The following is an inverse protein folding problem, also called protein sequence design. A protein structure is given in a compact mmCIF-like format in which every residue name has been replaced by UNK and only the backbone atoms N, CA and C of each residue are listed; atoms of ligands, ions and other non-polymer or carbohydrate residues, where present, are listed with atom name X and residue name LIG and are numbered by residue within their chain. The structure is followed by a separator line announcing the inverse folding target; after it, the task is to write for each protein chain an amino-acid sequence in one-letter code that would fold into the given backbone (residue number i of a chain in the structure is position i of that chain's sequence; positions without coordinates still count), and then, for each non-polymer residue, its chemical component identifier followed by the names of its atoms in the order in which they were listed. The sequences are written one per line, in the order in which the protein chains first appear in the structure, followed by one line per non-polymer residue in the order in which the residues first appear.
data_IF_260256523607
#
_entry.id   IF_260256523607
#
_cell.length_a   1.000
_cell.length_b   1.000
_cell.length_c   1.000
_cell.angle_alpha   90.00
_cell.angle_beta   90.00
_cell.angle_gamma   90.00
#
_symmetry.space_group_name_H-M   'P 1'
#
loop_
_entity.id
_entity.type
_entity.pdbx_description
1 polymer ?
#
# COMPACT_ATOMS: atom_id res chain seq x y z
N UNK A 1 24.41 -8.87 20.24
CA UNK A 1 23.85 -7.84 21.19
C UNK A 1 22.99 -6.89 20.38
N UNK A 2 21.68 -6.86 20.16
CA UNK A 2 21.11 -6.12 19.12
C UNK A 2 21.10 -5.02 20.14
N UNK A 3 21.41 -3.48 19.73
CA UNK A 3 20.66 -2.87 20.23
C UNK A 3 19.44 -2.36 20.16
N UNK A 4 19.28 -2.24 21.69
CA UNK A 4 17.87 -1.81 22.13
C UNK A 4 17.05 -0.65 21.41
N UNK A 5 18.19 0.55 20.74
CA UNK A 5 17.20 1.77 20.36
C UNK A 5 17.31 0.98 18.83
N UNK A 6 17.86 0.19 18.10
CA UNK A 6 17.34 -0.76 17.09
C UNK A 6 16.18 -1.34 17.12
N UNK A 7 15.76 -1.68 18.17
CA UNK A 7 14.36 -2.43 18.30
C UNK A 7 13.00 -1.29 18.17
N UNK A 8 13.78 -0.18 18.80
CA UNK A 8 12.44 0.66 18.55
C UNK A 8 12.61 1.44 16.96
N UNK A 9 13.44 1.31 16.15
CA UNK A 9 13.16 1.85 15.27
C UNK A 9 12.73 0.56 14.37
N UNK A 10 12.36 -0.04 14.54
CA UNK A 10 11.31 -0.95 13.81
C UNK A 10 9.48 -0.99 14.08
N UNK A 11 9.32 0.09 15.19
CA UNK A 11 7.90 0.85 15.47
C UNK A 11 7.05 1.17 14.48
N UNK A 12 7.98 2.05 13.57
CA UNK A 12 6.95 2.24 12.93
C UNK A 12 7.09 1.72 11.36
N UNK A 13 7.60 0.91 11.34
CA UNK A 13 8.07 0.59 10.27
C UNK A 13 6.51 -1.14 10.37
N UNK A 14 6.99 -1.47 11.84
CA UNK A 14 5.48 -2.47 11.91
C UNK A 14 4.33 -1.99 12.10
N UNK A 15 4.51 -0.21 12.24
CA UNK A 15 2.62 0.02 12.20
C UNK A 15 2.35 0.39 11.15
N UNK A 16 3.39 0.49 9.76
CA UNK A 16 3.11 0.84 8.54
C UNK A 16 2.57 -0.44 7.69
N UNK A 17 3.48 -1.58 8.05
CA UNK A 17 3.04 -2.91 7.83
C UNK A 17 2.03 -4.03 8.02
N UNK A 18 1.34 -3.07 9.45
CA UNK A 18 0.14 -3.67 9.52
C UNK A 18 -0.79 -2.66 8.95
N UNK A 19 -0.72 -1.02 8.67
CA UNK A 19 -2.09 -0.84 7.25
C UNK A 19 -1.67 -1.06 6.28
N UNK A 20 -0.53 -1.92 5.46
CA UNK A 20 -0.15 -2.01 4.23
C UNK A 20 -1.14 -3.91 4.40
N UNK A 21 -1.09 -4.56 5.27
CA UNK A 21 -1.69 -5.33 5.15
C UNK A 21 -3.44 -5.18 5.69
N UNK A 22 -3.77 -3.90 6.13
CA UNK A 22 -5.70 -4.44 6.49
C UNK A 22 -5.89 -3.85 4.89
N UNK A 23 -4.67 -2.46 4.57
CA UNK A 23 -5.30 -1.98 3.18
C UNK A 23 -5.01 -2.77 2.34
N UNK A 24 -4.27 -3.88 1.90
CA UNK A 24 -3.81 -4.84 0.75
C UNK A 24 -5.00 -5.94 0.78
N UNK A 25 -5.09 -6.79 2.31
CA UNK A 25 -6.04 -7.97 2.26
C UNK A 25 -7.37 -7.52 2.57
N UNK A 26 -7.67 -6.79 3.64
CA UNK A 26 -9.00 -6.14 4.08
C UNK A 26 -9.95 -5.31 3.36
N UNK A 27 -9.15 -4.41 2.86
CA UNK A 27 -9.63 -3.38 1.91
C UNK A 27 -9.35 -3.73 0.50
N UNK A 28 -9.15 -4.52 0.17
CA UNK A 28 -8.73 -4.87 -1.23
C UNK A 28 -9.05 -6.09 -1.18
N UNK A 29 -9.25 -7.18 -0.73
CA UNK A 29 -9.54 -8.67 -1.00
C UNK A 29 -10.86 -9.35 -0.24
N UNK A 30 -10.63 -8.27 1.02
CA UNK A 30 -11.74 -8.93 1.86
C UNK A 30 -11.85 -10.45 2.21
N UNK A 31 -10.88 -11.35 1.46
CA UNK A 31 -11.03 -12.94 2.16
C UNK A 31 -10.41 -13.06 3.58
N UNK A 32 -10.66 -12.63 4.84
CA UNK A 32 -10.64 -12.63 6.06
C UNK A 32 -10.70 -13.82 6.73
N UNK A 33 -11.66 -14.63 6.27
CA UNK A 33 -12.33 -15.80 6.48
C UNK A 33 -11.78 -17.20 6.01
N UNK A 34 -10.33 -16.74 4.79
CA UNK A 34 -10.00 -17.94 4.16
C UNK A 34 -8.49 -18.37 4.70
N UNK A 35 -7.96 -17.58 5.73
CA UNK A 35 -7.06 -17.54 6.33
C UNK A 35 -6.61 -17.95 7.53
N UNK A 36 -6.00 -19.29 7.84
CA UNK A 36 -5.91 -20.02 8.89
C UNK A 36 -4.83 -18.85 10.01
N UNK A 37 -4.32 -19.59 11.44
CA UNK A 37 -3.78 -18.22 11.97
C UNK A 37 -2.00 -18.55 11.42
N UNK A 38 -1.37 -19.52 10.61
CA UNK A 38 -0.71 -19.69 10.05
C UNK A 38 -0.11 -18.74 8.63
N UNK A 39 -1.43 -18.63 7.99
CA UNK A 39 -1.07 -17.68 6.66
C UNK A 39 -1.39 -16.48 6.95
N UNK A 40 -2.18 -15.79 8.19
CA UNK A 40 -2.15 -14.56 8.98
C UNK A 40 -0.53 -14.55 9.48
N UNK A 41 -0.05 -15.48 9.96
CA UNK A 41 1.68 -14.78 10.47
C UNK A 41 2.36 -14.51 9.79
N UNK A 42 2.44 -15.53 8.61
CA UNK A 42 2.67 -15.18 7.10
C UNK A 42 2.62 -13.91 6.55
N UNK A 43 1.66 -13.53 6.21
CA UNK A 43 1.13 -12.86 5.37
C UNK A 43 1.61 -11.40 6.52
N UNK A 44 1.58 -11.04 7.79
CA UNK A 44 2.10 -10.61 8.72
C UNK A 44 3.92 -10.33 8.38
N UNK A 45 4.06 -11.29 8.27
CA UNK A 45 5.83 -11.36 7.91
C UNK A 45 5.83 -10.30 6.81
N UNK A 46 5.43 -10.77 6.13
CA UNK A 46 5.42 -10.52 4.38
C UNK A 46 5.05 -9.00 4.46
N UNK A 47 4.56 -8.58 4.87
CA UNK A 47 4.11 -7.18 5.36
C UNK A 47 4.93 -6.02 5.53
N UNK A 48 5.47 -6.67 6.47
CA UNK A 48 6.83 -6.29 7.23
C UNK A 48 7.96 -6.26 6.61
N UNK A 49 8.33 -7.00 5.83
CA UNK A 49 9.43 -7.27 4.69
C UNK A 49 9.32 -5.94 3.87
N UNK A 50 7.81 -6.12 3.01
CA UNK A 50 7.83 -5.08 2.01
C UNK A 50 7.59 -3.63 2.64
N UNK A 51 7.06 -3.40 3.70
CA UNK A 51 7.13 -2.13 4.46
C UNK A 51 8.58 -1.40 4.57
N UNK A 52 9.36 -2.72 5.24
CA UNK A 52 10.78 -1.89 5.78
C UNK A 52 11.27 -2.02 4.52
N UNK A 53 11.31 -2.34 3.68
CA UNK A 53 11.99 -2.45 2.26
C UNK A 53 11.26 -0.87 1.53
N UNK A 54 9.90 -0.71 1.31
CA UNK A 54 9.41 0.63 0.73
C UNK A 54 10.03 2.30 1.68
N UNK A 55 10.02 1.79 2.75
CA UNK A 55 10.25 2.74 3.73
C UNK A 55 11.85 3.30 3.64
N UNK A 56 12.62 2.41 3.45
CA UNK A 56 13.83 2.58 3.28
C UNK A 56 14.38 2.73 1.87
N UNK A 57 13.51 2.52 0.62
CA UNK A 57 14.06 3.17 -0.49
C UNK A 57 13.25 4.84 -0.42
N UNK A 58 12.26 4.87 0.12
CA UNK A 58 11.95 6.57 0.83
C UNK A 58 12.83 7.54 0.67
N UNK A 59 13.62 6.85 1.81
CA UNK A 59 14.62 7.69 2.76
C UNK A 59 15.51 7.57 1.87
N UNK A 60 16.80 6.32 1.26
CA UNK A 60 17.44 6.36 0.67
C UNK A 60 17.61 6.89 -0.74
N UNK A 61 16.15 7.01 -1.52
CA UNK A 61 16.51 7.80 -2.61
C UNK A 61 15.77 9.18 -2.57
N UNK A 62 15.66 9.80 -1.06
CA UNK A 62 14.85 11.59 -0.62
C UNK A 62 13.68 11.41 -1.51
N UNK A 63 12.93 10.43 -1.21
CA UNK A 63 11.39 10.63 -2.25
C UNK A 63 10.79 11.63 -1.29
N UNK A 64 10.56 12.88 -2.06
CA UNK A 64 10.30 14.11 -1.36
C UNK A 64 8.72 14.52 -2.28
N UNK A 65 8.58 13.89 -3.55
CA UNK A 65 6.96 14.66 -4.51
C UNK A 65 6.40 13.56 -4.29
N UNK A 66 5.04 14.19 -4.74
CA UNK A 66 3.94 12.43 -5.13
C UNK A 66 4.47 11.79 -6.13
N UNK A 67 5.37 12.06 -7.40
CA UNK A 67 5.45 11.31 -8.62
C UNK A 67 6.44 10.12 -7.66
N UNK A 68 7.67 10.33 -7.29
CA UNK A 68 8.53 9.31 -6.62
C UNK A 68 7.54 8.74 -5.67
N UNK A 69 6.48 9.34 -4.47
CA UNK A 69 5.59 8.26 -3.97
C UNK A 69 5.01 7.35 -4.45
N UNK A 70 4.39 8.13 -5.63
CA UNK A 70 3.78 7.05 -6.73
C UNK A 70 4.27 5.64 -7.27
N UNK A 71 5.91 5.97 -7.78
CA UNK A 71 6.50 4.72 -8.08
C UNK A 71 6.88 3.86 -6.70
N UNK A 72 7.21 4.23 -5.50
CA UNK A 72 7.05 3.53 -4.69
C UNK A 72 5.80 2.80 -4.44
N UNK A 73 4.50 3.16 -4.15
CA UNK A 73 3.44 2.99 -4.67
C UNK A 73 3.22 1.40 -5.70
N UNK A 74 3.81 2.20 -6.56
CA UNK A 74 4.14 1.05 -8.03
C UNK A 74 5.20 -0.48 -7.80
N UNK A 75 6.07 -0.17 -6.73
CA UNK A 75 6.74 -1.38 -6.31
C UNK A 75 6.13 -2.19 -5.48
N UNK A 76 5.44 -1.81 -4.86
CA UNK A 76 4.11 -2.49 -3.46
C UNK A 76 3.09 -2.87 -4.24
N UNK A 77 2.45 -2.20 -5.40
CA UNK A 77 1.32 -2.54 -6.44
C UNK A 77 1.58 -4.16 -7.14
N UNK A 78 2.86 -4.04 -7.41
CA UNK A 78 3.42 -5.10 -8.36
C UNK A 78 4.37 -6.08 -7.43
N UNK A 79 4.86 -6.12 -6.57
CA UNK A 79 5.11 -6.92 -5.81
C UNK A 79 4.01 -7.47 -4.98
N UNK A 80 2.98 -6.97 -4.34
CA UNK A 80 1.76 -7.48 -3.90
C UNK A 80 0.83 -8.59 -4.74
N UNK A 81 0.99 -7.42 -5.90
CA UNK A 81 -0.30 -8.19 -7.11
C UNK A 81 0.35 -9.97 -7.56
N UNK A 82 1.76 -9.91 -7.63
CA UNK A 82 2.87 -10.99 -8.04
C UNK A 82 2.77 -12.04 -7.07
N UNK A 83 3.26 -11.88 -5.99
CA UNK A 83 3.62 -12.53 -4.90
C UNK A 83 2.47 -12.77 -3.68
N UNK A 84 1.79 -12.08 -3.62
CA UNK A 84 1.37 -12.27 -2.54
C UNK A 84 -0.44 -12.64 -2.92
N UNK A 85 -0.65 -11.76 -3.59
CA UNK A 85 -2.34 -12.44 -4.53
C UNK A 85 -2.16 -12.86 -5.41
N UNK A 86 -1.10 -12.79 -6.14
CA UNK A 86 -0.17 -13.62 -7.71
C UNK A 86 -1.57 -13.50 -8.65
N UNK A 87 -2.63 -12.76 -8.28
CA UNK A 87 -3.71 -11.58 -9.24
C UNK A 87 -3.47 -11.19 -10.54
N UNK A 88 -1.76 -11.10 -10.58
CA UNK A 88 -1.54 -9.97 -11.64
C UNK A 88 -1.41 -10.96 -13.02
N UNK A 89 -1.42 -12.55 -12.47
CA UNK A 89 -1.12 -13.41 -13.80
C UNK A 89 -2.38 -13.97 -14.24
N UNK A 90 -3.80 -13.69 -13.89
CA UNK A 90 -4.84 -14.21 -14.15
C UNK A 90 -5.42 -13.84 -15.60
N UNK A 91 -5.14 -12.78 -16.06
CA UNK A 91 -5.61 -11.85 -17.15
C UNK A 91 -4.39 -11.39 -17.51
N UNK A 92 -3.57 -11.46 -18.18
CA UNK A 92 -2.36 -10.27 -18.20
C UNK A 92 -2.67 -9.75 -20.07
N UNK A 93 -3.44 -8.79 -20.61
CA UNK A 93 -2.50 -7.40 -19.31
C UNK A 93 -3.42 -6.56 -18.54
N UNK A 94 -4.70 -6.81 -18.56
CA UNK A 94 -5.28 -6.45 -17.91
C UNK A 94 -5.16 -6.48 -16.05
N UNK A 95 -4.82 -7.45 -15.83
CA UNK A 95 -4.64 -8.02 -14.54
C UNK A 95 -3.67 -7.21 -13.95
N UNK A 96 -2.54 -6.62 -14.85
CA UNK A 96 -1.39 -6.05 -14.52
C UNK A 96 -1.67 -4.22 -14.40
N UNK A 97 -2.42 -3.70 -15.43
CA UNK A 97 -3.21 -2.28 -15.33
C UNK A 97 -4.16 -2.22 -14.00
N UNK A 98 -5.02 -2.95 -13.61
CA UNK A 98 -5.87 -3.05 -12.63
C UNK A 98 -5.54 -3.46 -11.05
N UNK A 99 -4.88 -4.81 -10.94
CA UNK A 99 -4.39 -5.06 -9.48
C UNK A 99 -2.88 -4.51 -9.01
N UNK A 100 -1.99 -4.41 -10.17
CA UNK A 100 -1.03 -4.27 -9.96
C UNK A 100 -0.52 -2.68 -9.77
N UNK A 101 -0.74 -2.01 -10.64
CA UNK A 101 -0.65 -0.45 -11.32
C UNK A 101 -1.84 -0.01 -10.67
N UNK A 102 -2.91 -0.42 -10.49
CA UNK A 102 -4.02 -0.02 -9.76
C UNK A 102 -4.46 0.02 -8.65
N UNK A 103 -5.14 -1.34 -8.11
CA UNK A 103 -6.01 -1.32 -7.05
C UNK A 103 -4.41 -1.24 -5.57
N UNK A 104 -3.49 -1.98 -5.95
CA UNK A 104 -2.62 -2.59 -5.02
C UNK A 104 -1.66 -1.25 -5.20
N UNK A 105 -1.43 -0.86 -5.98
CA UNK A 105 -0.92 0.76 -5.92
C UNK A 105 -1.98 2.21 -5.12
N UNK A 106 -3.04 1.70 -5.05
CA UNK A 106 -4.23 2.88 -4.56
C UNK A 106 -3.91 2.25 -2.99
N UNK A 107 -3.78 1.15 -2.27
CA UNK A 107 -3.71 0.52 -1.14
C UNK A 107 -2.82 1.07 -0.66
N UNK A 108 -1.82 1.49 -1.41
CA UNK A 108 0.08 1.74 -0.69
C UNK A 108 -0.61 3.25 -0.32
N UNK A 109 -0.92 4.27 -1.13
CA UNK A 109 -0.98 5.39 -1.21
C UNK A 109 -1.80 5.74 0.30
N UNK A 110 -3.00 4.82 0.16
CA UNK A 110 -3.98 4.76 1.53
C UNK A 110 -3.27 4.59 2.60
N UNK A 111 -2.48 3.54 2.65
CA UNK A 111 -2.41 2.62 3.84
C UNK A 111 -0.92 4.17 3.95
N UNK A 112 -0.20 4.26 3.31
CA UNK A 112 0.94 5.46 3.68
C UNK A 112 0.40 6.81 4.15
N UNK A 113 -0.74 6.83 3.49
CA UNK A 113 -1.46 8.62 4.04
C UNK A 113 -1.94 8.28 5.19
N UNK A 114 -2.68 7.15 5.69
CA UNK A 114 -3.17 6.79 7.35
C UNK A 114 -1.86 6.62 8.19
N UNK A 115 -0.75 5.90 7.93
CA UNK A 115 0.56 6.25 8.44
C UNK A 115 0.85 7.44 8.98
N UNK A 116 1.03 8.71 8.12
CA UNK A 116 1.40 9.81 7.70
C UNK A 116 0.72 10.32 8.74
N UNK A 117 -0.71 9.73 8.90
CA UNK A 117 -1.64 10.83 9.78
C UNK A 117 -1.62 10.55 11.45
N UNK A 118 -1.54 9.01 11.29
CA UNK A 118 -0.92 8.66 12.52
C UNK A 118 0.35 9.11 13.51
N UNK A 119 1.55 9.05 12.35
CA UNK A 119 2.79 9.62 12.90
C UNK A 119 2.41 11.06 13.14
N UNK A 120 2.03 12.19 12.75
CA UNK A 120 2.15 13.70 12.85
C UNK A 120 0.94 14.00 14.26
N UNK A 121 0.65 13.21 14.54
CA UNK A 121 -0.90 13.65 15.97
C UNK A 121 -1.86 14.86 15.59
N UNK A 122 -1.92 14.97 14.38
CA UNK A 122 -2.91 16.16 13.76
C UNK A 122 -4.36 16.16 14.44
N UNK A 123 -5.20 16.74 14.23
CA UNK A 123 -6.60 16.67 14.35
C UNK A 123 -7.24 16.20 13.18
N UNK A 124 -8.39 15.73 12.95
CA UNK A 124 -8.98 15.32 11.66
C UNK A 124 -9.65 16.72 10.97
N UNK A 125 -9.15 16.93 10.22
CA UNK A 125 -9.43 17.99 9.63
C UNK A 125 -10.79 17.44 8.09
N UNK A 126 -11.67 18.39 7.73
CA UNK A 126 -12.86 18.14 7.21
C UNK A 126 -12.49 17.65 6.06
N UNK A 127 -11.58 17.75 5.50
CA UNK A 127 -10.96 17.24 4.14
C UNK A 127 -10.68 15.79 4.51
N UNK A 128 -9.80 15.26 5.53
CA UNK A 128 -9.28 13.84 5.82
C UNK A 128 -10.34 13.20 6.21
N UNK A 129 -11.19 13.94 6.96
CA UNK A 129 -12.83 13.23 6.82
C UNK A 129 -13.47 12.95 6.06
N UNK A 130 -13.48 14.09 5.01
CA UNK A 130 -14.54 13.71 3.62
C UNK A 130 -13.98 12.84 2.67
N UNK A 131 -12.55 12.56 2.81
CA UNK A 131 -11.54 11.42 1.76
C UNK A 131 -11.86 10.37 2.59
N UNK A 132 -11.75 9.80 4.16
CA UNK A 132 -12.29 9.03 4.66
C UNK A 132 -13.64 8.16 4.24
N UNK A 133 -14.56 9.51 4.56
CA UNK A 133 -15.55 8.86 3.80
C UNK A 133 -15.77 8.91 2.18
N UNK A 134 -14.76 9.45 1.28
CA UNK A 134 -15.13 8.68 -0.14
C UNK A 134 -14.45 7.19 -0.18
N UNK A 135 -13.87 7.38 0.44
CA UNK A 135 -12.66 5.84 0.13
C UNK A 135 -13.68 4.59 0.97
N UNK A 136 -14.76 5.01 1.77
CA UNK A 136 -15.52 4.24 2.78
C UNK A 136 -16.40 4.05 1.85
N UNK A 137 -17.36 4.84 1.06
CA UNK A 137 -18.35 4.68 -0.22
C UNK A 137 -17.92 3.81 -1.21
N UNK A 138 -16.82 3.91 -1.72
CA UNK A 138 -15.50 3.33 -3.08
C UNK A 138 -15.82 1.69 -1.99
N UNK A 139 -14.80 1.82 -1.02
CA UNK A 139 -15.04 0.21 -0.48
C UNK A 139 -16.16 -0.55 -0.09
N UNK A 140 -17.41 -0.19 0.16
CA UNK A 140 -18.55 -0.35 -0.09
C UNK A 140 -19.27 -0.84 -0.93
N UNK A 141 -19.07 0.02 -2.29
CA UNK A 141 -18.99 -0.31 -3.57
C UNK A 141 -18.42 -1.55 -4.27
N UNK A 142 -17.34 -1.92 -4.20
CA UNK A 142 -15.68 -2.05 -4.26
C UNK A 142 -16.62 -4.06 -3.28
N UNK A 143 -16.68 -4.01 -1.78
CA UNK A 143 -16.59 -5.17 -1.60
C UNK A 143 -18.17 -6.13 -2.12
N UNK A 144 -19.11 -4.83 -2.22
CA UNK A 144 -20.15 -5.59 -2.73
C UNK A 144 -20.28 -6.38 -4.53
N UNK A 145 -19.36 -5.45 -5.58
CA UNK A 145 -19.29 -5.45 -7.00
C UNK A 145 -18.09 -6.33 -7.36
N UNK A 146 -16.90 -6.44 -6.03
CA UNK A 146 -15.90 -7.33 -6.80
C UNK A 146 -16.31 -8.85 -7.19
N UNK A 147 -16.93 -9.52 -7.00
CA UNK A 147 -17.49 -11.07 -7.02
C UNK A 147 -17.76 -11.22 -8.35
N UNK A 148 -18.31 -10.04 -9.14
CA UNK A 148 -18.40 -10.03 -10.44
C UNK A 148 -17.53 -9.72 -11.36
N UNK A 149 -16.33 -9.21 -11.16
CA UNK A 149 -15.18 -9.00 -11.85
C UNK A 149 -14.44 -9.93 -12.17
N UNK A 150 -14.36 -11.17 -11.07
CA UNK A 150 -13.61 -12.61 -11.68
C UNK A 150 -15.07 -13.62 -12.34
N UNK A 151 -14.80 -14.44 -13.39
CA UNK A 151 -15.64 -15.11 -13.71
C UNK A 151 -16.09 -17.00 -12.62
N UNK A 152 -15.04 -16.24 -11.76
CA UNK A 152 -15.08 -16.90 -10.12
C UNK A 152 -15.93 -16.92 -9.34
N UNK A 153 -17.03 -17.83 -9.01
CA UNK A 153 -17.93 -17.79 -8.20
C UNK A 153 -17.78 -17.32 -6.93
N UNK A 154 -17.04 -16.57 -6.46
CA UNK A 154 -16.61 -16.24 -4.86
C UNK A 154 -17.67 -15.98 -4.38
N UNK A 155 -18.00 -16.58 -3.37
CA UNK A 155 -19.14 -15.91 -2.30
C UNK A 155 -18.65 -14.71 -1.89
N UNK A 156 -20.42 -13.89 -2.39
CA UNK A 156 -20.25 -12.11 -2.28
C UNK A 156 -19.70 -12.24 -0.57
N UNK A 157 -18.69 -11.36 -0.05
CA UNK A 157 -18.37 -11.08 1.05
C UNK A 157 -19.72 -10.33 1.98
N UNK A 158 -20.04 -11.34 3.24
CA UNK A 158 -21.41 -10.64 3.76
C UNK A 158 -20.31 -9.41 4.15
N UNK A 159 -21.40 -8.12 4.21
CA UNK A 159 -21.00 -6.73 5.23
C UNK A 159 -21.16 -7.18 6.34
N UNK A 160 -21.60 -7.62 6.91
CA UNK A 160 -21.71 -8.43 8.48
C UNK A 160 -20.34 -8.83 8.99
N UNK A 161 -19.69 -9.57 8.08
CA UNK A 161 -18.14 -9.89 8.10
C UNK A 161 -16.99 -9.14 7.81
N UNK A 162 -17.58 -8.34 6.87
CA UNK A 162 -16.33 -7.46 6.09
C UNK A 162 -16.03 -6.44 7.00
N UNK A 163 -16.81 -5.71 7.04
CA UNK A 163 -16.94 -4.11 8.01
C UNK A 163 -16.28 -4.31 9.50
N UNK A 164 -16.89 -5.45 10.21
CA UNK A 164 -16.20 -5.70 11.25
C UNK A 164 -14.94 -5.61 11.34
N UNK A 165 -14.76 -6.71 10.33
CA UNK A 165 -13.24 -7.41 10.42
C UNK A 165 -12.07 -6.27 9.78
N UNK A 166 -12.34 -5.38 8.73
CA UNK A 166 -11.41 -4.07 8.40
C UNK A 166 -11.55 -3.25 9.74
N UNK A 167 -12.52 -2.29 10.18
CA UNK A 167 -12.36 -2.33 11.43
C UNK A 167 -11.95 -2.35 12.56
N UNK A 168 -12.11 -3.83 12.64
CA UNK A 168 -11.29 -4.51 14.10
C UNK A 168 -9.95 -4.54 13.98
N UNK A 169 -9.37 -4.21 12.42
CA UNK A 169 -7.90 -4.19 12.54
C UNK A 169 -7.43 -3.06 12.38
N UNK A 170 -8.03 -1.97 11.59
CA UNK A 170 -7.94 -0.52 11.62
C UNK A 170 -7.38 0.19 13.07
N UNK A 171 -8.46 -0.56 13.97
CA UNK A 171 -8.71 0.04 15.43
C UNK A 171 -7.21 -1.13 15.59
N UNK A 172 -7.11 -2.42 15.96
CA UNK A 172 -6.15 -3.10 16.13
C UNK A 172 -5.10 -2.37 15.78
N UNK A 173 -4.27 -1.58 14.81
CA UNK A 173 -3.32 -1.18 14.03
C UNK A 173 -3.12 0.32 15.36
N UNK A 174 -3.77 0.95 15.28
CA UNK A 174 -4.27 2.21 16.17
C UNK A 174 -3.52 1.94 17.32
N UNK A 175 -4.14 0.84 18.03
CA UNK A 175 -3.76 0.13 19.46
C UNK A 175 -2.43 -0.12 19.76
N UNK A 176 -2.08 -0.87 18.28
CA UNK A 176 -0.54 -1.20 18.39
C UNK A 176 0.19 0.16 18.69
N UNK A 177 0.01 1.06 17.66
CA UNK A 177 0.92 2.25 17.67
C UNK A 177 0.41 3.16 19.06
N UNK A 178 -0.37 3.09 19.74
CA UNK A 178 -0.45 3.74 21.02
C UNK A 178 -0.04 3.19 22.08
N UNK A 179 0.04 1.71 22.39
CA UNK A 179 0.73 0.71 23.45
C UNK A 179 2.26 0.70 22.95
N UNK A 180 2.72 0.76 21.56
CA UNK A 180 4.35 1.01 21.51
C UNK A 180 4.59 2.16 21.46
N UNK A 181 5.11 3.19 22.31
CA UNK A 181 5.32 4.49 21.41
C UNK A 181 6.26 4.66 20.62
N UNK A 182 6.18 5.76 19.89
CA UNK A 182 7.81 6.17 19.17
C UNK A 182 8.78 6.62 19.79
N UNK A 183 9.61 6.51 19.47
CA UNK A 183 11.29 6.50 19.57
C UNK A 183 11.26 7.86 19.50
N UNK A 184 12.05 8.87 21.15
CA UNK A 184 12.07 10.16 21.18
C UNK A 184 12.57 10.91 19.87
N UNK A 185 13.96 10.29 19.25
CA UNK A 185 14.54 10.75 17.94
C UNK A 185 14.79 9.67 17.01
N UNK A 186 14.24 10.10 15.76
CA UNK A 186 14.45 9.33 15.03
C UNK A 186 15.34 10.07 14.00
N UNK A 187 16.67 9.73 13.56
CA UNK A 187 17.62 10.14 12.67
C UNK A 187 17.36 9.65 10.98
N UNK A 188 17.67 10.17 10.13
CA UNK A 188 17.91 9.95 8.98
C UNK A 188 18.38 8.18 8.95
N UNK A 189 19.39 8.32 9.55
CA UNK A 189 20.01 6.99 9.51
C UNK A 189 19.18 5.57 10.15
N UNK A 190 18.28 5.69 11.40
CA UNK A 190 17.57 5.15 11.84
C UNK A 190 16.37 4.29 10.66
N UNK A 191 16.24 5.33 10.13
CA UNK A 191 15.02 4.36 8.91
C UNK A 191 15.77 3.63 7.68
N UNK A 192 16.83 3.92 7.45
CA UNK A 192 17.57 2.69 6.49
C UNK A 192 17.70 1.92 6.85
N UNK A 193 17.62 0.69 6.30
CA UNK A 193 18.01 -0.93 6.81
C UNK A 193 19.67 -1.19 6.69
N UNK A 194 19.72 -2.32 7.70
CA UNK A 194 21.27 -2.59 7.43
C UNK A 194 21.49 -4.11 7.30
N UNK A 195 22.89 -3.90 6.44
CA UNK A 195 22.36 -5.12 5.64
C UNK A 195 21.95 -6.60 6.16
N UNK A 196 21.94 -6.83 7.38
CA UNK A 196 21.77 -8.36 7.75
C UNK A 196 20.02 -7.85 7.60
N UNK A 197 19.37 -6.97 8.05
CA UNK A 197 17.75 -6.43 7.93
C UNK A 197 17.46 -6.50 6.88
N UNK A 198 18.70 -6.24 5.50
CA UNK A 198 17.99 -6.23 4.42
C UNK A 198 18.17 -7.75 3.66
N UNK A 199 19.25 -8.31 4.46
CA UNK A 199 18.81 -9.86 3.98
C UNK A 199 17.65 -11.10 4.59
N UNK A 200 17.29 -10.67 5.55
CA UNK A 200 16.22 -10.83 6.66
C UNK A 200 14.89 -10.37 5.43
N UNK A 201 14.80 -9.56 5.42
CA UNK A 201 13.27 -9.01 4.61
C UNK A 201 13.33 -9.42 3.55
N UNK A 202 14.69 -9.35 2.36
CA UNK A 202 14.76 -9.25 1.08
C UNK A 202 14.82 -11.64 1.10
N UNK A 203 15.32 -12.10 2.13
CA UNK A 203 15.18 -13.24 2.07
C UNK A 203 13.87 -13.79 2.44
N UNK A 204 13.05 -13.03 3.42
CA UNK A 204 11.41 -13.16 3.30
C UNK A 204 10.61 -13.38 2.15
N UNK A 205 11.08 -12.27 0.96
CA UNK A 205 10.45 -12.33 -0.29
C UNK A 205 11.02 -13.18 -1.00
N UNK A 206 12.10 -13.42 -0.96
CA UNK A 206 12.78 -14.45 -2.07
C UNK A 206 12.06 -16.00 -1.62
N UNK A 207 12.04 -16.47 -0.48
CA UNK A 207 11.53 -17.73 0.13
C UNK A 207 9.92 -17.60 -0.52
N UNK A 208 9.13 -16.92 -0.09
CA UNK A 208 8.05 -16.52 -0.65
C UNK A 208 7.95 -16.82 -1.82
N UNK A 209 8.55 -16.03 -2.84
CA UNK A 209 8.60 -16.47 -4.25
C UNK A 209 9.16 -17.34 -5.13
N UNK A 210 9.85 -18.38 -3.94
CA UNK A 210 10.40 -19.84 -4.44
C UNK A 210 8.80 -20.64 -4.27
N UNK A 211 8.81 -20.13 -3.26
CA UNK A 211 7.56 -21.13 -2.96
C UNK A 211 6.09 -21.07 -3.88
N UNK A 212 5.73 -19.57 -4.10
CA UNK A 212 5.06 -19.62 -5.24
C UNK A 212 5.55 -20.07 -6.68
N UNK A 213 6.83 -20.26 -6.90
CA UNK A 213 7.48 -20.94 -8.45
C UNK A 213 6.99 -22.20 -7.95
N UNK A 214 7.54 -23.03 -6.76
CA UNK A 214 7.25 -24.45 -6.65
C UNK A 214 6.01 -24.35 -6.85
N UNK A 215 4.91 -24.03 -6.30
CA UNK A 215 3.18 -24.30 -6.09
C UNK A 215 2.52 -24.00 -7.52
N UNK A 216 3.58 -23.70 -8.60
CA UNK A 216 2.80 -22.80 -9.95
C UNK A 216 1.68 -21.76 -9.75
N UNK A 217 1.88 -21.15 -8.95
CA UNK A 217 0.64 -20.07 -8.03
C UNK A 217 1.09 -18.66 -8.92
N UNK A 218 3.07 -18.63 -9.29
CA UNK A 218 3.23 -17.84 -9.95
C UNK A 218 4.09 -17.88 -11.49
N UNK A 219 3.58 -17.64 -12.27
CA UNK A 219 4.92 -18.34 -13.50
C UNK A 219 5.88 -17.46 -13.90
N UNK A 220 6.92 -18.33 -14.20
CA UNK A 220 7.93 -18.00 -14.11
C UNK A 220 8.37 -16.79 -15.51
N UNK A 221 7.80 -16.59 -16.44
CA UNK A 221 8.22 -15.38 -17.56
C UNK A 221 6.95 -14.16 -17.20
N UNK A 222 5.86 -14.64 -16.78
CA UNK A 222 5.44 -13.63 -15.53
C UNK A 222 6.01 -12.95 -14.04
N UNK A 223 6.94 -13.58 -13.64
CA UNK A 223 7.99 -12.83 -13.11
C UNK A 223 9.27 -12.21 -13.49
N UNK A 224 9.51 -12.60 -14.50
CA UNK A 224 10.81 -11.24 -15.48
C UNK A 224 9.57 -10.32 -16.29
N UNK A 225 8.71 -10.40 -16.38
CA UNK A 225 7.89 -9.12 -16.50
C UNK A 225 8.03 -8.04 -15.44
N UNK A 226 7.38 -8.65 -14.16
CA UNK A 226 7.47 -8.06 -12.62
C UNK A 226 8.43 -7.46 -12.71
N UNK A 227 9.92 -7.84 -12.66
CA UNK A 227 11.16 -7.65 -12.06
C UNK A 227 11.62 -6.71 -13.57
N UNK A 228 11.36 -7.24 -14.34
CA UNK A 228 11.67 -5.52 -15.37
C UNK A 228 10.86 -4.66 -14.93
N UNK A 229 9.48 -4.55 -14.80
CA UNK A 229 9.10 -2.96 -14.61
C UNK A 229 9.43 -2.47 -13.29
N UNK A 230 9.66 -3.25 -12.04
CA UNK A 230 10.06 -2.79 -10.67
C UNK A 230 11.75 -2.21 -10.98
N UNK A 231 12.67 -3.45 -11.99
CA UNK A 231 14.09 -2.52 -12.30
C UNK A 231 13.96 -1.64 -13.00
N UNK A 232 12.63 -0.98 -13.93
CA UNK A 232 12.74 0.45 -14.75
C UNK A 232 12.35 1.73 -13.42
N UNK A 233 11.21 1.35 -12.69
CA UNK A 233 11.28 2.20 -11.41
C UNK A 233 11.87 2.21 -10.74
N UNK A 234 13.18 1.77 -10.24
CA UNK A 234 14.09 1.41 -9.49
C UNK A 234 14.83 2.10 -9.87
N UNK A 235 15.18 2.47 -11.56
CA UNK A 235 16.56 3.02 -12.41
C UNK A 235 15.36 4.59 -12.22
N UNK A 236 14.46 4.57 -12.58
CA UNK A 236 13.89 5.87 -12.81
C UNK A 236 14.15 6.73 -11.17
N UNK A 237 13.77 6.01 -10.25
CA UNK A 237 13.92 6.76 -8.96
C UNK A 237 15.15 7.14 -8.77
N UNK A 238 16.80 5.64 -8.83
CA UNK A 238 17.65 6.49 -8.52
C UNK A 238 18.25 7.51 -9.48
N UNK A 239 17.68 7.97 -11.07
CA UNK A 239 18.11 8.99 -11.40
C UNK A 239 17.46 10.32 -10.93
N UNK A 240 16.27 9.83 -10.73
CA UNK A 240 15.54 10.81 -9.98
C UNK A 240 16.10 11.36 -8.51
N UNK A 241 16.67 11.21 -8.02
CA UNK A 241 17.68 11.30 -6.36
C UNK A 241 17.92 12.18 -6.57
N UNK A 242 17.46 13.22 -5.70
CA UNK A 242 18.31 14.85 -4.92
C UNK A 242 19.29 14.89 -4.33
N UNK A 243 20.03 15.72 -4.55
CA UNK A 243 20.96 16.03 -3.39
C UNK A 243 20.63 16.43 -2.28
N UNK A 244 19.70 16.68 -2.20
CA UNK A 244 18.78 17.79 -1.10
C UNK A 244 18.41 16.20 0.27
N UNK A 245 18.56 16.50 1.31
CA UNK A 245 18.47 15.13 1.93
C UNK A 245 16.91 15.06 2.80
N UNK A 246 16.23 15.72 2.07
CA UNK A 246 14.44 16.26 2.72
C UNK A 246 13.62 14.45 1.76
N UNK A 247 12.49 14.76 2.08
CA UNK A 247 11.92 13.27 1.90
C UNK A 247 10.27 13.29 2.77
N UNK A 248 9.22 12.49 2.53
CA UNK A 248 7.92 12.63 3.12
C UNK A 248 8.28 11.90 4.51
N UNK A 249 9.35 11.38 5.15
CA UNK A 249 8.78 10.70 6.40
C UNK A 249 9.86 11.96 7.26
N UNK A 250 10.38 13.19 7.29
CA UNK A 250 10.79 14.24 8.02
C UNK A 250 9.22 14.52 8.61
N UNK A 251 8.31 14.97 7.80
CA UNK A 251 7.12 14.76 9.11
C UNK A 251 6.66 14.29 10.35
N UNK A 252 7.53 13.29 9.97
CA UNK A 252 7.55 12.25 11.33
C UNK A 252 8.76 12.11 12.02
N UNK A 253 9.52 13.31 12.06
CA UNK A 253 10.11 13.48 13.29
C UNK A 253 10.33 15.34 13.97
N UNK A 254 10.06 15.42 15.02
CA UNK A 254 9.73 13.92 16.07
C UNK A 254 8.62 13.21 15.81
N UNK A 255 8.37 12.07 15.99
CA UNK A 255 7.59 11.12 15.84
C UNK A 255 6.40 11.24 17.37
N UNK A 256 5.38 11.42 16.53
CA UNK A 256 3.66 11.97 17.83
C UNK A 256 2.99 10.85 18.04
N UNK A 257 2.61 10.79 19.17
CA UNK A 257 1.60 9.59 19.52
C UNK A 257 0.65 10.04 19.13
N UNK A 258 -0.19 9.28 18.46
CA UNK A 258 -1.89 9.31 17.46
C UNK A 258 -2.87 9.92 18.22
N UNK A 259 -3.42 10.92 17.82
CA UNK A 259 -4.34 11.56 18.62
C UNK A 259 -5.76 10.36 17.66
N UNK A 260 -6.32 9.51 19.12
CA UNK A 260 -7.05 8.90 19.07
C UNK A 260 -8.32 9.00 18.19
N UNK A 261 -8.77 10.65 19.03
CA UNK A 261 -10.60 10.97 18.23
C UNK A 261 -10.67 11.39 16.60
N UNK A 262 -9.04 11.77 16.13
CA UNK A 262 -9.38 11.67 15.19
C UNK A 262 -9.50 11.10 13.83
N UNK A 263 -8.45 9.38 14.43
CA UNK A 263 -8.79 8.52 13.97
C UNK A 263 -10.10 8.13 13.63
N UNK A 264 -10.77 7.84 15.01
CA UNK A 264 -12.03 7.34 15.38
C UNK A 264 -13.07 8.13 14.44
N UNK A 265 -12.86 9.24 14.35
CA UNK A 265 -14.18 10.36 13.63
C UNK A 265 -13.89 10.16 12.05
N UNK A 266 -12.43 9.81 11.50
CA UNK A 266 -12.44 8.81 9.91
C UNK A 266 -12.79 7.44 10.06
N UNK A 267 -12.35 6.58 10.69
CA UNK A 267 -12.78 5.93 10.95
C UNK A 267 -14.37 5.39 10.92
N UNK A 268 -15.17 6.59 11.70
CA UNK A 268 -16.71 6.65 11.70
C UNK A 268 -17.40 7.09 10.02
N UNK A 269 -16.60 7.75 9.58
CA UNK A 269 -17.50 8.34 8.52
C UNK A 269 -16.35 7.39 7.37
N UNK A 270 -15.60 6.52 7.49
CA UNK A 270 -15.36 5.39 6.14
C UNK A 270 -16.22 4.66 6.46
N UNK A 271 -16.89 3.93 7.89
CA UNK A 271 -17.40 3.07 8.07
C UNK A 271 -19.25 3.22 7.73
N UNK A 272 -19.59 4.64 8.17
CA UNK A 272 -20.95 5.22 7.35
C UNK A 272 -21.00 4.97 6.26
N UNK A 273 -20.28 5.67 5.31
CA UNK A 273 -20.17 5.44 3.85
C UNK A 273 -20.08 4.13 3.63
N UNK A 274 -18.97 3.14 4.08
CA UNK A 274 -18.92 1.83 3.44
C UNK A 274 -20.18 0.86 3.49
N UNK A 275 -20.83 1.45 4.49
CA UNK A 275 -22.56 0.79 4.79
C UNK A 275 -23.38 1.28 3.85
N UNK A 276 -23.59 2.88 4.07
CA UNK A 276 -24.18 3.40 2.52
C UNK A 276 -23.37 3.41 0.98
N UNK A 277 -22.16 2.68 0.63
CA UNK A 277 -21.72 2.20 -0.86
C UNK A 277 -22.50 1.33 -1.07
N UNK A 278 -22.27 0.10 0.01
CA UNK A 278 -22.37 -1.31 -0.19
C UNK A 278 -23.86 -1.54 -0.17
N UNK A 279 -25.07 -0.75 0.41
CA UNK A 279 -26.25 -1.04 -0.06
C UNK A 279 -27.20 0.07 -1.17
N UNK A 280 -25.92 0.73 -1.57
CA UNK A 280 -26.43 1.50 -2.80
C UNK A 280 -27.57 0.21 -4.19
N UNK A 281 -28.37 0.54 -4.69
CA UNK A 281 -29.37 0.05 -6.11
C UNK A 281 -28.53 -0.58 -6.71
N UNK A 282 -28.25 -1.95 -6.74
CA UNK A 282 -27.65 -2.99 -7.46
C UNK A 282 -28.23 -3.49 -8.14
N UNK A 283 -28.92 -3.16 -9.70
CA UNK A 283 -29.86 -3.79 -10.50
C UNK A 283 -29.11 -4.10 -11.23
N UNK A 284 -29.13 -5.70 -12.17
CA UNK A 284 -28.85 -5.71 -13.25
C UNK A 284 -27.29 -6.36 -13.44
N UNK A 285 -26.65 -7.00 -14.51
CA UNK A 285 -25.56 -7.74 -14.92
C UNK A 285 -24.55 -6.31 -14.50
N UNK A 286 -24.42 -5.25 -14.84
CA UNK A 286 -23.65 -4.24 -14.74
C UNK A 286 -24.06 -2.80 -14.03
N UNK A 287 -23.71 -2.94 -12.85
CA UNK A 287 -24.31 -1.64 -12.10
C UNK A 287 -24.26 -0.76 -12.04
N UNK A 288 -23.94 0.30 -12.53
CA UNK A 288 -23.03 1.79 -12.81
C UNK A 288 -22.48 2.60 -11.89
N UNK A 289 -22.72 1.51 -10.59
CA UNK A 289 -21.53 2.72 -9.71
C UNK A 289 -20.29 1.90 -9.48
N UNK A 290 -20.39 0.45 -9.40
CA UNK A 290 -19.28 -0.76 -9.68
C UNK A 290 -18.93 -0.13 -11.33
N UNK A 291 -19.39 -0.14 -12.46
CA UNK A 291 -18.92 0.07 -13.77
C UNK A 291 -17.88 1.53 -13.02
N UNK A 292 -18.56 2.37 -13.08
CA UNK A 292 -17.35 3.51 -12.80
C UNK A 292 -16.52 3.63 -11.85
N UNK A 293 -16.95 2.72 -10.53
CA UNK A 293 -15.51 2.50 -9.87
C UNK A 293 -14.59 1.69 -10.44
N UNK A 294 -15.02 0.81 -10.98
CA UNK A 294 -13.49 -0.03 -11.43
C UNK A 294 -13.00 0.35 -12.98
N UNK A 295 -13.79 1.51 -13.88
CA UNK A 295 -13.61 2.13 -14.80
C UNK A 295 -12.21 3.35 -14.33
N UNK A 296 -13.03 4.01 -12.94
CA UNK A 296 -11.74 4.85 -12.56
C UNK A 296 -10.33 4.65 -12.03
N UNK A 297 -10.47 3.15 -11.79
CA UNK A 297 -9.24 2.05 -10.97
C UNK A 297 -8.83 1.41 -12.42
N UNK A 298 -9.35 1.36 -12.91
CA UNK A 298 -8.66 0.88 -14.45
C UNK A 298 -8.14 2.02 -15.58
N UNK A 299 -8.40 3.25 -15.44
CA UNK A 299 -8.24 4.67 -15.58
C UNK A 299 -6.77 4.97 -14.95
N UNK A 300 -7.30 5.03 -13.72
CA UNK A 300 -5.71 5.09 -12.81
C UNK A 300 -4.35 4.59 -13.12
N UNK A 301 -4.42 2.87 -12.91
CA UNK A 301 -3.53 2.14 -13.25
C UNK A 301 -3.19 2.05 -14.78
N UNK A 302 -3.90 2.51 -15.46
CA UNK A 302 -2.96 2.74 -16.82
C UNK A 302 -2.65 4.18 -16.82
N UNK A 303 -2.94 5.05 -16.69
CA UNK A 303 -2.29 6.24 -16.50
C UNK A 303 -1.00 6.86 -15.91
N UNK A 304 -1.18 6.65 -14.63
CA UNK A 304 0.08 7.32 -13.50
C UNK A 304 1.33 7.01 -13.88
N UNK A 305 1.33 5.57 -14.22
CA UNK A 305 3.18 5.23 -14.61
C UNK A 305 3.69 6.14 -15.99
N UNK A 306 3.10 5.94 -16.99
CA UNK A 306 3.30 6.45 -18.32
C UNK A 306 3.93 8.13 -17.94
N UNK A 307 2.71 8.59 -17.03
CA UNK A 307 2.22 10.08 -16.99
C UNK A 307 3.27 10.56 -16.13
N UNK A 308 3.93 10.00 -14.94
CA UNK A 308 4.86 10.11 -13.85
C UNK A 308 6.42 9.86 -14.82
N UNK A 309 6.32 9.05 -15.82
CA UNK A 309 7.52 9.08 -16.04
C UNK A 309 8.02 10.25 -17.58
N UNK A 310 7.13 10.21 -18.13
CA UNK A 310 7.05 11.32 -19.00
C UNK A 310 7.36 13.03 -18.13
N UNK A 311 7.02 13.11 -17.11
CA UNK A 311 7.39 14.45 -16.44
C UNK A 311 8.77 14.23 -16.12
N UNK A 312 9.19 13.24 -15.64
CA UNK A 312 10.58 12.42 -14.58
C UNK A 312 11.10 13.25 -16.14
N UNK A 313 11.13 12.87 -17.08
CA UNK A 313 11.71 12.81 -18.32
C UNK A 313 11.89 14.36 -18.92
N UNK A 314 10.94 15.02 -18.75
CA UNK A 314 10.74 16.70 -18.94
C UNK A 314 11.76 17.24 -18.05
N UNK A 315 11.70 17.06 -16.61
CA UNK A 315 12.45 17.47 -15.50
C UNK A 315 14.12 17.60 -15.71
N UNK A 316 14.59 15.98 -16.33
CA UNK A 316 15.61 15.56 -16.50
C UNK A 316 16.27 16.19 -18.15
N UNK A 317 15.50 16.33 -18.89
CA UNK A 317 15.81 17.30 -19.92
C UNK A 317 15.88 18.30 -19.69
N UNK A 318 15.31 19.28 -18.99
CA UNK A 318 15.19 20.55 -18.13
C UNK A 318 16.01 20.98 -17.93
N UNK A 319 16.79 20.18 -16.90
CA UNK A 319 18.07 20.40 -16.03
C UNK A 319 19.07 20.43 -16.98
N UNK A 320 19.55 19.35 -18.36
CA UNK A 320 20.29 19.64 -18.80
C UNK A 320 20.74 20.12 -19.70
N UNK A 321 19.19 20.65 -19.85
CA UNK A 321 19.88 22.35 -21.21
C UNK A 321 20.40 23.62 -19.93
N UNK A 322 19.68 23.54 -19.01
CA UNK A 322 20.41 24.31 -18.02
C UNK A 322 21.64 24.54 -17.68
N UNK A 323 22.07 23.10 -17.41
CA UNK A 323 23.49 22.91 -17.33
C UNK A 323 24.79 23.23 -18.68
N UNK A 324 24.07 23.53 -19.55
CA UNK A 324 24.26 23.59 -21.25
C UNK A 324 25.11 22.62 -21.64
N UNK A 325 24.37 21.12 -21.48
CA UNK A 325 24.21 20.37 -22.52
C UNK A 325 23.30 20.51 -23.31
#
# INVERSE_FOLDING_TARGET
MVNRQRLLTWIPRVGFGLLLLVFGELVAWQNASQYNAFDWMALIGLYFAIAAILLDVIVRWHIQDWMGLLLVAGIFGLTESALISARLFDNLPISLVFYGTGLETLMFLLAFGGFLYLGTARPASAWLVGLAAMVGLGWGIWVRGYPELEHVQLPVPSLDTALPATVIALLGNLLVLYILPPPIKMSFQDWLLEPYEWALTGGILGITLVLRLADNAVPADGVALVVMIIAMIVLILWFSRTTHKENWLRVLNPPKQALLYGWLFMLGAFMVMGWAGYHLPHDGDNPIQTTILFGLLALFGSIWLPVVSIMIGIRAFAQLVREGY
#
